data_IF_053663465527
#
_entry.id   IF_053663465527
#
_cell.length_a   1.000
_cell.length_b   1.000
_cell.length_c   1.000
_cell.angle_alpha   90.00
_cell.angle_beta   90.00
_cell.angle_gamma   90.00
#
_symmetry.space_group_name_H-M   'P 1'
#
loop_
_entity.id
_entity.type
_entity.pdbx_description
1 polymer ?
#
# COMPACT_ATOMS: atom_id res chain seq x y z
N UNK A 1 -4.41 -9.64 20.18
CA UNK A 1 -3.56 -9.18 19.86
C UNK A 1 -3.80 -8.29 18.92
N UNK A 2 -3.45 -7.08 18.37
CA UNK A 2 -4.14 -6.09 17.34
C UNK A 2 -3.21 -6.22 16.51
N UNK A 3 -3.69 -6.01 15.45
CA UNK A 3 -3.47 -5.64 13.94
C UNK A 3 -3.54 -4.69 13.46
N UNK A 4 -2.37 -3.96 12.68
CA UNK A 4 -2.13 -2.44 11.77
C UNK A 4 -2.04 -3.03 10.69
N UNK A 5 -2.87 -2.12 9.23
CA UNK A 5 -2.12 -2.29 8.11
C UNK A 5 -1.79 -0.79 7.85
N UNK A 6 -0.58 -0.68 7.43
CA UNK A 6 -0.17 0.63 7.20
C UNK A 6 0.12 0.54 5.36
N UNK A 7 0.53 2.11 4.85
CA UNK A 7 1.56 1.64 3.52
C UNK A 7 2.74 1.08 3.67
N UNK A 8 3.63 0.83 2.92
CA UNK A 8 5.37 0.17 2.82
C UNK A 8 5.92 1.00 2.66
N UNK A 9 5.24 2.59 3.07
CA UNK A 9 6.72 3.51 3.32
C UNK A 9 6.88 3.32 4.60
N UNK A 10 8.39 3.58 4.47
CA UNK A 10 9.46 3.28 5.53
C UNK A 10 9.16 4.63 7.03
N UNK A 11 8.49 6.13 6.47
CA UNK A 11 7.66 6.69 7.23
C UNK A 11 6.58 6.37 7.74
N UNK A 12 5.91 6.18 7.35
CA UNK A 12 4.56 5.56 8.10
C UNK A 12 4.66 4.37 9.30
N UNK A 13 5.84 3.26 8.68
CA UNK A 13 6.00 2.32 9.58
C UNK A 13 6.81 2.64 10.98
N UNK A 14 7.57 3.61 10.76
CA UNK A 14 8.10 4.36 12.36
C UNK A 14 7.46 5.12 12.89
N UNK A 15 6.32 6.10 12.29
CA UNK A 15 5.50 6.36 13.43
C UNK A 15 4.39 5.44 14.39
N UNK A 16 3.98 4.61 13.24
CA UNK A 16 3.67 3.29 14.26
C UNK A 16 4.10 2.68 14.90
N UNK A 17 5.34 2.77 15.28
CA UNK A 17 6.69 1.52 16.21
C UNK A 17 6.36 2.80 17.84
N UNK A 18 6.30 3.89 17.60
CA UNK A 18 6.24 4.97 18.84
C UNK A 18 4.73 4.95 19.42
N UNK A 19 3.53 4.71 18.37
CA UNK A 19 1.94 4.68 19.21
C UNK A 19 1.60 3.40 19.74
N UNK A 20 2.45 1.97 19.42
CA UNK A 20 2.04 0.98 19.98
C UNK A 20 2.93 -0.28 19.85
N UNK A 21 3.62 -0.44 20.67
CA UNK A 21 4.47 -1.30 20.42
C UNK A 21 4.27 -2.79 19.94
N UNK A 22 2.90 -3.13 20.74
CA UNK A 22 2.61 -4.62 20.92
C UNK A 22 1.21 -4.70 20.22
N UNK A 23 1.11 -4.22 18.70
CA UNK A 23 0.46 -4.37 17.68
C UNK A 23 1.15 -4.83 16.66
N UNK A 24 0.57 -6.09 15.96
CA UNK A 24 1.15 -6.70 14.37
C UNK A 24 0.90 -5.77 12.96
N UNK A 25 2.10 -5.26 12.77
CA UNK A 25 2.48 -4.40 11.52
C UNK A 25 2.17 -5.00 9.90
N UNK A 26 1.30 -4.52 9.35
CA UNK A 26 1.58 -5.03 7.39
C UNK A 26 1.56 -3.49 6.58
N UNK A 27 2.18 -4.24 5.72
CA UNK A 27 2.41 -3.20 4.48
C UNK A 27 1.18 -3.76 3.60
N UNK A 28 0.43 -2.73 2.66
CA UNK A 28 -0.37 -3.09 2.08
C UNK A 28 0.37 -2.75 0.48
N UNK A 29 0.13 -4.23 -0.42
CA UNK A 29 0.45 -4.14 -1.23
C UNK A 29 -0.31 -3.20 -2.72
N UNK A 30 -1.58 -3.12 -2.38
CA UNK A 30 -2.16 -2.21 -3.04
C UNK A 30 -1.70 -1.01 -2.76
N UNK A 31 -1.21 -0.15 -2.04
CA UNK A 31 -0.50 1.32 -1.95
C UNK A 31 0.35 1.34 -2.47
N UNK A 32 1.54 0.25 -2.37
CA UNK A 32 2.73 0.01 -2.70
C UNK A 32 2.40 -0.09 -4.47
N UNK A 33 2.22 -0.97 -4.96
CA UNK A 33 1.98 -0.43 -6.62
C UNK A 33 0.99 0.35 -6.76
N UNK A 34 0.48 1.10 -6.10
CA UNK A 34 -0.30 2.30 -6.97
C UNK A 34 0.94 3.79 -6.51
N UNK A 35 1.51 3.32 -5.63
CA UNK A 35 2.86 4.37 -5.87
C UNK A 35 4.23 4.23 -6.56
N UNK A 36 4.26 2.86 -6.81
CA UNK A 36 5.41 2.49 -7.97
C UNK A 36 4.20 2.66 -9.27
N UNK A 37 3.25 2.52 -9.12
CA UNK A 37 2.16 2.94 -10.82
C UNK A 37 2.17 4.33 -11.20
N UNK A 38 2.03 5.36 -9.76
CA UNK A 38 1.93 6.54 -9.89
C UNK A 38 3.61 7.20 -10.66
N UNK A 39 4.38 6.86 -9.80
CA UNK A 39 6.04 6.64 -10.65
C UNK A 39 6.08 6.40 -12.14
N UNK A 40 5.75 4.79 -12.52
CA UNK A 40 5.65 4.72 -13.67
C UNK A 40 5.00 5.21 -15.24
N UNK A 41 3.87 6.37 -14.27
CA UNK A 41 2.95 7.37 -15.03
C UNK A 41 4.02 8.66 -15.40
N UNK A 42 4.82 9.08 -14.10
CA UNK A 42 4.94 10.34 -13.96
C UNK A 42 6.49 9.97 -15.09
N UNK A 43 7.12 8.72 -15.12
CA UNK A 43 7.53 8.97 -15.79
C UNK A 43 7.64 8.70 -17.58
N UNK A 44 6.73 8.81 -17.82
CA UNK A 44 6.29 8.62 -18.94
C UNK A 44 5.98 7.21 -19.37
N UNK A 45 5.72 6.27 -19.13
CA UNK A 45 6.30 4.78 -19.55
C UNK A 45 4.62 4.20 -19.36
N UNK A 46 3.79 4.91 -19.30
CA UNK A 46 1.98 4.19 -19.39
C UNK A 46 1.71 3.89 -20.45
N UNK A 47 2.22 4.12 -21.60
CA UNK A 47 1.83 3.68 -22.85
C UNK A 47 2.85 2.15 -22.89
N UNK A 48 4.01 2.41 -22.70
CA UNK A 48 4.99 1.48 -23.14
C UNK A 48 4.32 -0.18 -22.31
N UNK A 49 4.02 0.13 -20.73
CA UNK A 49 3.45 -0.96 -20.52
C UNK A 49 1.83 -1.23 -19.84
N UNK A 50 1.05 -0.29 -21.10
CA UNK A 50 -0.42 -0.79 -20.98
C UNK A 50 -0.15 -1.25 -22.39
N UNK A 51 0.59 -0.46 -23.39
CA UNK A 51 0.32 -1.38 -24.92
C UNK A 51 0.34 -3.01 -25.31
N UNK A 52 -0.72 -3.41 -25.74
CA UNK A 52 -0.54 -5.17 -25.73
C UNK A 52 0.22 -5.29 -26.97
N UNK A 53 0.08 -4.39 -27.91
CA UNK A 53 0.16 -4.07 -29.40
C UNK A 53 1.60 -3.97 -29.53
N UNK A 54 2.36 -3.36 -28.24
CA UNK A 54 4.08 -3.23 -28.63
C UNK A 54 4.84 -4.25 -28.42
N UNK A 55 5.26 -4.47 -29.52
CA UNK A 55 6.20 -5.60 -29.66
C UNK A 55 6.99 -5.73 -28.31
N UNK A 56 7.79 -4.73 -28.15
CA UNK A 56 9.08 -4.07 -26.99
C UNK A 56 8.44 -4.43 -25.25
N UNK A 57 8.36 -5.91 -25.35
CA UNK A 57 8.03 -5.76 -23.72
C UNK A 57 8.62 -5.50 -22.34
N UNK A 58 9.71 -5.03 -23.04
CA UNK A 58 10.83 -4.95 -21.90
C UNK A 58 10.45 -3.83 -20.74
N UNK A 59 10.23 -2.76 -21.07
CA UNK A 59 9.24 -1.85 -19.77
C UNK A 59 8.69 -2.60 -19.30
N UNK A 60 7.60 -3.43 -19.74
CA UNK A 60 6.20 -3.96 -19.07
C UNK A 60 6.70 -5.14 -18.14
N UNK A 61 8.03 -5.73 -18.68
CA UNK A 61 8.50 -6.70 -17.54
C UNK A 61 9.31 -6.35 -16.65
N UNK A 62 10.17 -5.62 -16.55
CA UNK A 62 10.73 -4.52 -15.78
C UNK A 62 9.99 -4.21 -14.46
N UNK A 63 8.84 -3.49 -15.07
CA UNK A 63 8.28 -2.52 -13.56
C UNK A 63 7.42 -3.94 -13.59
N UNK A 64 7.27 -4.84 -13.98
CA UNK A 64 6.43 -6.46 -13.17
C UNK A 64 7.21 -6.58 -12.28
N UNK A 65 8.67 -7.12 -12.63
CA UNK A 65 9.84 -7.62 -11.60
C UNK A 65 9.50 -6.80 -10.75
N UNK A 66 9.85 -5.32 -10.39
CA UNK A 66 9.43 -4.19 -9.50
C UNK A 66 8.49 -4.43 -8.87
N UNK A 67 6.99 -4.41 -9.36
CA UNK A 67 6.11 -4.41 -8.52
C UNK A 67 6.07 -6.19 -7.79
N UNK A 68 6.53 -6.82 -8.05
CA UNK A 68 7.04 -8.41 -7.52
C UNK A 68 8.02 -8.25 -6.34
N UNK A 69 8.91 -7.34 -6.55
CA UNK A 69 10.00 -6.83 -4.80
C UNK A 69 9.28 -7.70 -3.82
N UNK A 70 8.11 -7.00 -3.17
CA UNK A 70 7.48 -7.26 -1.71
C UNK A 70 7.26 -8.88 -1.98
N UNK A 71 6.94 -10.00 -2.71
CA UNK A 71 7.23 -11.39 -2.31
C UNK A 71 8.69 -12.13 -2.31
N UNK A 72 9.64 -11.29 -2.28
CA UNK A 72 11.40 -11.65 -2.23
C UNK A 72 11.23 -11.74 -0.39
N UNK A 73 11.75 -13.10 0.04
CA UNK A 73 12.23 -12.99 1.49
C UNK A 73 12.61 -11.90 2.01
N UNK A 74 12.79 -11.61 3.05
CA UNK A 74 13.18 -10.02 3.70
C UNK A 74 15.31 -10.02 3.63
N UNK A 75 15.77 -11.03 3.84
CA UNK A 75 17.16 -11.46 3.83
C UNK A 75 17.41 -11.44 2.44
N UNK A 76 16.82 -11.68 1.38
CA UNK A 76 17.26 -11.53 -0.11
C UNK A 76 16.76 -10.58 -0.66
N UNK A 77 16.37 -9.32 -0.28
CA UNK A 77 15.29 -8.37 -1.21
C UNK A 77 16.35 -7.34 -1.78
N UNK A 78 17.90 -7.06 -0.86
CA UNK A 78 18.34 -6.27 -1.33
C UNK A 78 19.27 -7.06 -2.97
N UNK A 79 19.44 -8.28 -2.44
CA UNK A 79 20.40 -8.85 -3.62
C UNK A 79 19.21 -9.31 -5.08
N UNK A 80 17.93 -9.33 -4.45
CA UNK A 80 17.13 -9.62 -5.54
C UNK A 80 16.85 -8.58 -6.38
N UNK A 81 16.85 -7.37 -5.47
CA UNK A 81 16.57 -5.83 -5.96
C UNK A 81 17.62 -5.70 -6.84
N UNK A 82 18.94 -5.51 -6.75
CA UNK A 82 19.71 -5.51 -7.59
C UNK A 82 20.11 -5.97 -8.75
N UNK A 83 19.66 -7.43 -8.84
CA UNK A 83 20.08 -8.19 -10.03
C UNK A 83 18.87 -8.06 -10.42
N UNK A 84 17.52 -7.16 -10.32
CA UNK A 84 16.66 -6.71 -11.36
C UNK A 84 17.33 -5.55 -11.97
N UNK A 85 17.85 -4.61 -11.23
CA UNK A 85 18.50 -3.16 -11.79
C UNK A 85 19.44 -3.69 -13.11
N UNK A 86 20.41 -4.38 -12.99
CA UNK A 86 21.47 -4.68 -13.02
C UNK A 86 20.49 -5.39 -15.03
N UNK A 87 19.81 -5.93 -14.57
CA UNK A 87 19.09 -6.74 -16.04
C UNK A 87 17.88 -5.43 -16.75
N UNK A 88 17.99 -4.67 -16.07
CA UNK A 88 16.88 -3.17 -16.38
C UNK A 88 16.61 -2.81 -17.38
N UNK A 89 15.57 -2.71 -17.73
CA UNK A 89 15.98 -1.47 -19.24
C UNK A 89 16.24 -0.15 -19.11
N UNK A 90 17.04 0.72 -19.53
CA UNK A 90 17.40 2.00 -18.56
C UNK A 90 16.27 3.04 -18.25
N UNK A 91 15.50 2.74 -19.23
CA UNK A 91 13.66 3.43 -19.14
C UNK A 91 13.30 3.59 -17.46
N UNK A 92 13.52 2.58 -17.44
CA UNK A 92 12.53 1.70 -15.90
C UNK A 92 13.62 2.46 -14.60
N UNK A 93 15.08 2.68 -14.46
CA UNK A 93 16.21 3.10 -13.55
C UNK A 93 15.26 3.92 -12.45
N UNK A 94 14.58 4.76 -13.29
CA UNK A 94 13.68 6.38 -12.42
C UNK A 94 12.74 5.34 -11.38
N UNK A 95 12.64 4.00 -11.88
CA UNK A 95 11.27 3.73 -11.06
C UNK A 95 11.80 2.88 -10.01
N UNK A 96 12.69 2.19 -10.47
CA UNK A 96 13.33 1.26 -9.73
C UNK A 96 14.41 2.13 -8.58
N UNK A 97 14.68 3.37 -8.72
CA UNK A 97 15.50 4.66 -7.87
C UNK A 97 14.17 4.55 -7.00
N UNK A 98 12.96 4.84 -7.48
CA UNK A 98 12.37 5.39 -6.36
C UNK A 98 12.09 4.03 -5.35
N UNK A 99 11.56 2.91 -6.17
CA UNK A 99 11.51 1.29 -5.49
C UNK A 99 12.39 1.75 -4.20
N UNK A 100 14.13 1.88 -4.15
CA UNK A 100 15.31 1.60 -3.51
C UNK A 100 14.80 2.68 -2.30
N UNK A 101 14.87 3.85 -2.73
CA UNK A 101 15.26 5.08 -1.49
C UNK A 101 13.24 5.12 -0.88
N UNK A 102 12.70 4.88 -1.34
CA UNK A 102 11.38 4.62 -0.48
C UNK A 102 10.91 2.84 0.06
N UNK A 103 11.23 2.42 -0.27
CA UNK A 103 10.41 0.76 0.67
C UNK A 103 12.00 -0.31 0.50
N UNK A 104 13.26 0.04 0.11
CA UNK A 104 13.84 -1.03 0.48
C UNK A 104 14.93 -0.36 1.06
N UNK A 105 16.10 0.28 1.01
CA UNK A 105 17.12 0.72 1.72
C UNK A 105 17.20 1.84 2.46
N UNK A 106 15.93 2.41 1.55
CA UNK A 106 15.69 4.14 2.52
C UNK A 106 16.57 4.69 1.54
N UNK A 107 15.97 6.75 2.00
CA UNK A 107 16.64 7.59 1.96
C UNK A 107 17.68 7.81 3.12
N UNK A 108 19.17 7.08 2.66
CA UNK A 108 20.28 6.93 3.78
C UNK A 108 20.34 7.90 4.15
N UNK A 109 19.96 9.38 4.05
CA UNK A 109 20.23 10.66 4.64
C UNK A 109 19.13 10.63 6.11
N UNK A 110 18.07 9.71 6.26
CA UNK A 110 17.02 9.70 7.35
C UNK A 110 17.48 7.66 7.57
N UNK A 111 16.96 7.60 8.80
CA UNK A 111 17.33 6.50 9.59
C UNK A 111 17.01 5.28 9.17
N UNK A 112 18.21 4.25 8.73
CA UNK A 112 17.95 3.14 7.97
C UNK A 112 17.20 2.06 8.70
N UNK A 113 16.16 1.62 7.65
CA UNK A 113 14.98 1.20 8.28
C UNK A 113 14.97 -0.30 8.44
N UNK A 114 13.64 -0.86 8.82
CA UNK A 114 13.33 -2.39 8.46
C UNK A 114 12.66 -2.61 7.92
N UNK A 115 12.54 -3.51 6.93
CA UNK A 115 11.40 -3.79 6.33
C UNK A 115 10.56 -5.17 6.74
N UNK A 116 9.11 -5.37 6.30
CA UNK A 116 8.59 -6.09 6.83
C UNK A 116 7.56 -7.57 5.84
N UNK A 117 6.88 -8.64 6.05
CA UNK A 117 6.87 -9.70 5.31
C UNK A 117 5.28 -9.79 5.13
N UNK A 118 5.03 -9.78 3.90
CA UNK A 118 3.92 -9.76 3.59
C UNK A 118 2.36 -9.34 3.34
N UNK A 119 1.37 -9.60 2.63
CA UNK A 119 0.23 -8.35 2.48
C UNK A 119 -1.17 -8.84 2.96
N UNK A 120 -1.98 -8.31 2.73
CA UNK A 120 -2.72 -7.41 1.90
C UNK A 120 -3.29 -6.35 3.01
N UNK A 121 -4.51 -5.67 2.63
CA UNK A 121 -5.59 -4.69 3.25
C UNK A 121 -7.08 -5.06 2.91
N UNK A 122 -8.02 -5.44 2.09
CA UNK A 122 -8.89 -5.56 0.97
C UNK A 122 -10.04 -5.06 1.94
N UNK A 123 -10.40 -5.38 3.16
CA UNK A 123 -11.14 -4.54 3.95
C UNK A 123 -11.15 -2.49 3.79
N UNK A 124 -10.10 -2.43 4.21
CA UNK A 124 -9.70 -1.15 4.44
C UNK A 124 -9.84 -0.20 3.71
N UNK A 125 -9.54 -0.79 2.04
CA UNK A 125 -9.54 -0.46 0.61
C UNK A 125 -11.58 -0.25 0.61
N UNK A 126 -12.33 -1.30 0.99
CA UNK A 126 -13.49 -1.60 0.51
C UNK A 126 -14.22 -0.31 1.85
N UNK A 127 -13.30 -0.08 2.97
CA UNK A 127 -14.04 1.17 3.65
C UNK A 127 -13.43 2.25 2.82
N UNK A 128 -12.87 2.31 2.58
CA UNK A 128 -12.37 3.87 1.88
C UNK A 128 -12.88 3.99 1.13
N UNK A 129 -13.63 3.00 -0.08
CA UNK A 129 -14.30 3.42 -1.11
C UNK A 129 -15.95 3.64 -0.87
N UNK A 130 -16.40 2.92 0.31
CA UNK A 130 -17.91 3.07 0.63
C UNK A 130 -17.30 4.35 1.65
N UNK A 131 -17.00 5.40 1.86
CA UNK A 131 -16.64 6.17 2.63
C UNK A 131 -16.67 7.22 1.62
N UNK A 132 -15.52 7.04 0.69
CA UNK A 132 -15.56 7.95 -0.41
C UNK A 132 -16.78 8.75 -1.37
N UNK A 133 -17.61 7.29 -1.52
CA UNK A 133 -18.90 7.04 -1.82
C UNK A 133 -20.18 8.33 -0.81
N UNK A 134 -20.02 8.00 -0.10
CA UNK A 134 -20.76 8.71 1.74
C UNK A 134 -20.13 10.58 1.80
N UNK A 135 -19.22 10.57 1.47
CA UNK A 135 -18.76 12.07 1.31
C UNK A 135 -19.15 12.79 0.88
N UNK A 136 -19.00 12.66 -0.77
CA UNK A 136 -19.75 12.56 -2.35
C UNK A 136 -19.50 14.33 -2.44
N UNK A 137 -18.49 15.16 -1.82
CA UNK A 137 -18.25 16.44 -1.74
C UNK A 137 -16.39 16.49 -1.46
N UNK A 138 -15.72 17.30 -2.96
CA UNK A 138 -14.41 17.17 -3.02
C UNK A 138 -13.70 17.75 -1.86
N UNK A 139 -14.50 18.94 -1.14
CA UNK A 139 -13.95 19.18 0.50
C UNK A 139 -15.21 19.43 1.41
N UNK A 140 -15.55 18.52 1.78
CA UNK A 140 -16.11 18.22 3.18
C UNK A 140 -15.71 19.33 4.08
N UNK A 141 -16.33 20.47 4.79
CA UNK A 141 -15.96 21.03 5.90
C UNK A 141 -16.23 19.77 7.26
N UNK A 142 -14.74 20.07 8.10
CA UNK A 142 -14.51 19.08 9.31
C UNK A 142 -16.07 18.68 9.83
N UNK A 143 -17.08 19.73 10.02
CA UNK A 143 -18.61 19.13 10.98
C UNK A 143 -19.11 18.54 9.85
N UNK A 144 -19.30 18.42 8.61
CA UNK A 144 -19.85 17.42 8.02
C UNK A 144 -19.11 16.27 8.07
N UNK A 145 -17.77 16.29 8.16
CA UNK A 145 -16.62 14.85 7.84
C UNK A 145 -17.30 14.70 9.82
N UNK A 146 -17.59 15.51 10.69
CA UNK A 146 -17.29 14.72 12.28
C UNK A 146 -19.23 13.94 12.01
N UNK A 147 -20.13 14.33 11.10
CA UNK A 147 -21.56 14.38 11.25
C UNK A 147 -21.52 12.61 10.43
N UNK A 148 -20.93 12.91 9.25
CA UNK A 148 -20.33 11.36 8.91
C UNK A 148 -19.74 10.07 9.42
N UNK A 149 -18.74 11.02 10.07
CA UNK A 149 -18.28 9.47 11.19
C UNK A 149 -19.06 9.52 12.30
N UNK A 150 -19.99 10.31 12.55
CA UNK A 150 -20.65 9.43 14.25
C UNK A 150 -22.30 8.85 13.34
N UNK A 151 -22.11 9.03 12.17
CA UNK A 151 -23.32 8.24 11.39
C UNK A 151 -22.79 7.13 11.33
N UNK A 152 -21.07 6.61 10.85
CA UNK A 152 -20.55 5.06 11.00
C UNK A 152 -20.77 4.36 11.96
N UNK A 153 -20.01 5.35 12.79
CA UNK A 153 -20.14 4.92 13.87
C UNK A 153 -21.62 4.16 14.95
N UNK A 154 -22.75 4.90 14.38
CA UNK A 154 -23.96 4.10 14.82
C UNK A 154 -24.01 3.23 14.21
N UNK A 155 -24.08 3.22 12.74
CA UNK A 155 -24.13 1.75 11.91
C UNK A 155 -23.64 0.64 12.20
N UNK A 156 -21.95 1.13 12.55
CA UNK A 156 -21.60 0.13 13.07
C UNK A 156 -21.59 -0.83 14.38
N UNK A 157 -22.09 0.48 15.37
CA UNK A 157 -22.68 -0.58 16.63
C UNK A 157 -24.19 -0.96 16.49
N UNK A 158 -24.67 -0.77 15.53
CA UNK A 158 -26.40 -1.21 14.99
C UNK A 158 -25.77 -3.07 14.62
N UNK A 159 -24.99 -2.95 13.77
CA UNK A 159 -24.46 -4.60 13.20
C UNK A 159 -23.71 -5.24 14.04
N UNK A 160 -22.85 -4.57 14.84
CA UNK A 160 -22.08 -5.04 16.00
C UNK A 160 -23.07 -6.28 16.88
N UNK A 161 -24.53 -5.19 17.81
CA UNK A 161 -25.46 -5.47 18.40
C UNK A 161 -26.24 -6.78 17.81
N UNK A 162 -25.98 -6.19 16.62
CA UNK A 162 -26.83 -7.33 15.44
C UNK A 162 -26.48 -8.88 15.56
N UNK A 163 -25.28 -9.02 15.29
CA UNK A 163 -24.03 -9.98 14.81
C UNK A 163 -24.11 -10.90 16.90
N UNK A 164 -23.85 -10.18 17.85
CA UNK A 164 -23.64 -10.48 19.04
C UNK A 164 -25.15 -11.42 19.64
N UNK A 165 -26.47 -10.60 19.05
CA UNK A 165 -27.58 -11.12 19.64
C UNK A 165 -28.31 -12.42 18.47
N UNK A 166 -27.54 -12.76 17.18
CA UNK A 166 -27.67 -13.77 16.68
C UNK A 166 -26.71 -14.86 17.27
N UNK A 167 -25.67 -14.72 17.40
CA UNK A 167 -24.43 -15.53 18.17
C UNK A 167 -25.51 -15.99 19.44
N UNK A 168 -26.11 -15.53 20.23
CA UNK A 168 -26.55 -15.62 21.29
C UNK A 168 -27.88 -15.98 21.72
N UNK A 169 -28.38 -16.45 19.85
CA UNK A 169 -29.32 -17.36 19.32
C UNK A 169 -28.97 -18.72 19.23
N UNK A 170 -27.68 -19.07 18.91
CA UNK A 170 -26.81 -19.91 18.39
C UNK A 170 -26.30 -21.52 19.24
N UNK A 171 -26.70 -20.87 20.51
CA UNK A 171 -26.38 -21.71 22.14
C UNK A 171 -27.78 -22.25 22.25
#
# INVERSE_FOLDING_TARGET
MGLMIADFEIAAMNVNRDFSPNIFRKGCLFHFNQSLWRKVVDDGLRSLYINAENEDHTVRRDVQRLMAVPFVPMDDVEEVFDMIVEEADDRVLNVATHLDNNYIRGNRTLRRAIPPLFPTNNVVEAYHSKFQKIMVIHHANVWKFLDELRSEEHDFHQILAQHQAACEQEV
#
